data_IF_229138753920
#
_entry.id   IF_229138753920
#
_cell.length_a   1.000
_cell.length_b   1.000
_cell.length_c   1.000
_cell.angle_alpha   90.00
_cell.angle_beta   90.00
_cell.angle_gamma   90.00
#
_symmetry.space_group_name_H-M   'P 1'
#
loop_
_entity.id
_entity.type
_entity.pdbx_description
1 polymer ?
#
# COMPACT_ATOMS: atom_id res chain seq x y z
N UNK A 1 10.09 -21.58 -5.88
CA UNK A 1 9.89 -20.12 -6.73
C UNK A 1 9.56 -20.26 -7.62
N UNK A 2 10.57 -20.73 -8.48
CA UNK A 2 9.87 -20.38 -9.96
C UNK A 2 8.46 -21.58 -10.65
N UNK A 3 8.07 -22.24 -9.66
CA UNK A 3 7.19 -23.10 -10.31
C UNK A 3 5.82 -22.09 -9.89
N UNK A 4 5.81 -21.21 -9.01
CA UNK A 4 4.57 -20.10 -8.84
C UNK A 4 5.05 -19.29 -9.44
N UNK A 5 6.10 -18.27 -9.84
CA UNK A 5 5.97 -17.67 -11.08
C UNK A 5 5.70 -17.68 -11.95
N UNK A 6 6.03 -19.31 -12.63
CA UNK A 6 5.71 -19.40 -13.81
C UNK A 6 4.16 -19.76 -14.19
N UNK A 7 2.98 -20.47 -13.10
CA UNK A 7 1.97 -20.35 -12.95
C UNK A 7 1.58 -19.13 -13.35
N UNK A 8 2.07 -17.95 -12.39
CA UNK A 8 1.55 -16.88 -12.44
C UNK A 8 1.43 -16.03 -14.23
N UNK A 9 2.77 -16.37 -14.39
CA UNK A 9 2.76 -15.82 -16.21
C UNK A 9 1.82 -16.36 -17.12
N UNK A 10 2.18 -17.69 -16.58
CA UNK A 10 0.90 -18.44 -17.71
C UNK A 10 -0.44 -18.17 -17.37
N UNK A 11 -0.77 -18.17 -16.59
CA UNK A 11 -2.56 -17.26 -15.96
C UNK A 11 -2.55 -15.84 -16.87
N UNK A 12 -1.36 -15.43 -17.50
CA UNK A 12 -1.73 -14.14 -17.53
C UNK A 12 -1.60 -14.22 -19.37
N UNK A 13 -0.51 -15.18 -19.78
CA UNK A 13 -1.25 -15.76 -20.95
C UNK A 13 -2.17 -16.01 -21.38
N UNK A 14 -2.71 -16.83 -20.75
CA UNK A 14 -4.19 -17.75 -21.00
C UNK A 14 -5.26 -16.53 -21.11
N UNK A 15 -5.23 -15.54 -20.53
CA UNK A 15 -6.31 -14.13 -20.58
C UNK A 15 -5.40 -13.00 -21.35
N UNK A 16 -4.55 -13.14 -22.37
CA UNK A 16 -4.00 -12.36 -23.00
C UNK A 16 -3.76 -11.13 -22.42
N UNK A 17 -3.09 -10.91 -21.29
CA UNK A 17 -2.72 -9.96 -20.54
C UNK A 17 -1.57 -9.13 -20.35
N UNK A 18 -1.42 -8.29 -20.75
CA UNK A 18 0.15 -7.87 -21.13
C UNK A 18 0.35 -6.71 -20.15
N UNK A 19 -0.96 -5.92 -19.03
CA UNK A 19 -0.70 -5.04 -18.37
C UNK A 19 -1.73 -5.39 -17.49
N UNK A 20 -1.82 -5.31 -16.76
CA UNK A 20 -2.88 -5.67 -15.28
C UNK A 20 -2.59 -5.91 -14.38
N UNK A 21 -3.32 -6.81 -13.42
CA UNK A 21 -3.38 -6.88 -11.81
C UNK A 21 -3.42 -8.84 -11.53
N UNK A 22 -2.40 -9.27 -10.66
CA UNK A 22 -2.55 -10.60 -10.46
C UNK A 22 -2.76 -10.67 -8.94
N UNK A 23 -3.72 -11.55 -8.53
CA UNK A 23 -4.09 -11.96 -7.18
C UNK A 23 -3.45 -13.19 -7.13
N UNK A 24 -2.70 -13.88 -6.31
CA UNK A 24 -2.31 -15.03 -5.92
C UNK A 24 -2.61 -15.26 -4.05
N UNK A 25 -3.32 -16.05 -4.37
CA UNK A 25 -4.14 -16.51 -3.17
C UNK A 25 -3.60 -17.82 -2.80
N UNK A 26 -3.29 -18.16 -1.71
CA UNK A 26 -3.40 -19.59 -0.87
C UNK A 26 -4.09 -19.47 0.01
N UNK A 27 -4.78 -20.76 0.44
CA UNK A 27 -5.35 -21.09 1.31
C UNK A 27 -4.89 -22.55 2.59
N UNK A 28 -5.60 -22.44 3.38
CA UNK A 28 -5.23 -23.56 4.32
C UNK A 28 -5.53 -25.16 3.38
N UNK A 29 -6.30 -25.44 2.87
CA UNK A 29 -7.24 -26.44 2.05
C UNK A 29 -7.83 -26.78 2.77
N UNK A 30 -9.30 -27.69 2.56
CA UNK A 30 -10.34 -28.41 2.95
C UNK A 30 -10.04 -29.40 4.20
N UNK A 31 -10.92 -28.87 5.40
CA UNK A 31 -10.18 -29.44 6.54
C UNK A 31 -11.97 -29.70 7.51
N UNK A 32 -11.35 -30.43 8.51
CA UNK A 32 -12.67 -30.15 9.73
C UNK A 32 -13.40 -28.89 9.98
N UNK A 33 -14.23 -28.56 10.67
CA UNK A 33 -14.83 -27.38 11.48
C UNK A 33 -14.25 -27.14 12.46
N UNK A 34 -13.63 -27.51 13.15
CA UNK A 34 -12.23 -27.02 14.46
C UNK A 34 -11.14 -25.83 13.80
N UNK A 35 -11.09 -25.09 14.66
CA UNK A 35 -9.71 -24.12 14.36
C UNK A 35 -8.10 -24.93 14.14
N UNK A 36 -7.97 -25.87 14.46
CA UNK A 36 -6.76 -26.35 14.52
C UNK A 36 -6.62 -26.57 12.72
N UNK A 37 -5.40 -26.49 12.29
CA UNK A 37 -4.87 -26.47 10.92
C UNK A 37 -4.60 -27.54 10.47
N UNK A 38 -4.49 -28.76 11.78
CA UNK A 38 -4.19 -29.81 12.07
C UNK A 38 -5.47 -30.90 10.40
N UNK A 39 -4.83 -31.83 10.26
CA UNK A 39 -5.49 -32.54 9.64
C UNK A 39 -6.67 -31.28 8.45
N UNK A 40 -6.41 -30.72 8.01
CA UNK A 40 -6.36 -29.86 6.60
C UNK A 40 -5.89 -31.03 5.66
N UNK A 41 -6.49 -30.72 4.40
CA UNK A 41 -5.47 -31.15 3.16
C UNK A 41 -5.16 -30.84 2.40
N UNK A 42 -4.46 -30.93 1.11
CA UNK A 42 -3.64 -29.93 0.52
C UNK A 42 -4.08 -28.28 0.44
N UNK A 43 -3.01 -27.39 0.51
CA UNK A 43 -3.20 -25.83 0.50
C UNK A 43 -3.80 -25.96 -1.41
N UNK A 44 -5.06 -24.61 -1.16
CA UNK A 44 -5.43 -24.35 -2.87
C UNK A 44 -4.11 -23.33 -2.92
N UNK A 45 -3.83 -22.89 -4.32
CA UNK A 45 -3.18 -22.08 -4.90
C UNK A 45 -4.42 -21.48 -6.02
N UNK A 46 -4.81 -20.78 -6.00
CA UNK A 46 -5.62 -19.61 -6.64
C UNK A 46 -4.66 -18.37 -7.49
N UNK A 47 -5.05 -18.40 -8.77
CA UNK A 47 -4.47 -16.90 -9.49
C UNK A 47 -5.62 -16.61 -10.47
N UNK A 48 -5.72 -15.36 -9.74
CA UNK A 48 -6.46 -14.39 -10.76
C UNK A 48 -5.82 -13.35 -11.42
N UNK A 49 -5.95 -13.35 -12.55
CA UNK A 49 -5.37 -12.47 -13.48
C UNK A 49 -6.55 -11.48 -14.28
N UNK A 50 -6.80 -10.16 -14.04
CA UNK A 50 -7.36 -9.46 -14.92
C UNK A 50 -6.80 -7.90 -14.49
N UNK A 51 -8.01 -6.59 -14.85
CA UNK A 51 -7.68 -5.18 -14.91
C UNK A 51 -7.90 -5.26 -13.37
N UNK A 52 -7.29 -3.91 -13.38
CA UNK A 52 -7.48 -2.98 -11.67
C UNK A 52 -7.51 -1.73 -12.06
N UNK A 53 -8.02 -0.88 -11.77
CA UNK A 53 -8.08 0.16 -11.43
C UNK A 53 -8.45 1.02 -10.17
N UNK A 54 -7.30 1.20 -9.21
CA UNK A 54 -8.06 1.59 -7.77
C UNK A 54 -8.28 3.03 -7.56
N UNK A 55 -7.68 4.15 -8.23
CA UNK A 55 -8.21 5.22 -8.26
C UNK A 55 -8.34 5.68 -9.09
N UNK A 56 -9.35 6.75 -9.39
CA UNK A 56 -9.49 7.23 -11.14
C UNK A 56 -7.72 8.44 -11.33
N UNK A 57 -7.97 8.21 -12.73
CA UNK A 57 -6.15 8.59 -12.95
C UNK A 57 -6.03 10.44 -12.61
N UNK A 58 -7.28 11.13 -12.85
CA UNK A 58 -7.14 12.29 -12.42
C UNK A 58 -6.74 12.91 -10.73
N UNK A 59 -6.57 11.87 -9.86
CA UNK A 59 -6.04 11.68 -8.76
C UNK A 59 -4.91 11.79 -8.35
N UNK A 60 -4.24 10.76 -9.95
CA UNK A 60 -2.47 10.84 -10.16
C UNK A 60 -2.17 12.52 -10.47
N UNK A 61 -2.85 13.27 -10.84
CA UNK A 61 -2.48 14.06 -11.48
C UNK A 61 -2.72 15.57 -10.53
N UNK A 62 -3.98 15.40 -9.78
CA UNK A 62 -4.59 16.60 -9.29
C UNK A 62 -4.10 16.02 -7.33
N UNK A 63 -3.99 14.83 -6.67
CA UNK A 63 -3.63 14.28 -5.98
C UNK A 63 -4.81 13.63 -4.73
N UNK A 64 -4.10 12.78 -4.36
CA UNK A 64 -5.85 11.85 -3.27
C UNK A 64 -5.85 13.21 -2.36
N UNK A 65 -7.34 12.90 -1.75
CA UNK A 65 -7.82 13.30 -0.20
C UNK A 65 -8.06 11.94 1.35
N UNK A 66 -7.10 12.22 1.92
CA UNK A 66 -7.45 11.07 3.01
C UNK A 66 -7.82 10.94 4.11
N UNK A 67 -8.35 10.98 5.25
CA UNK A 67 -9.22 10.87 6.48
C UNK A 67 -8.72 10.17 7.17
N UNK A 68 -8.47 10.43 8.60
CA UNK A 68 -7.66 9.66 9.54
C UNK A 68 -9.25 9.22 10.03
N UNK A 69 -8.79 7.88 10.19
CA UNK A 69 -10.42 7.16 10.79
C UNK A 69 -10.04 6.82 12.57
N UNK A 70 -11.16 6.50 13.11
CA UNK A 70 -11.46 5.78 14.53
C UNK A 70 -10.52 4.32 14.53
N UNK A 71 -10.65 3.47 14.12
CA UNK A 71 -10.34 2.53 13.66
C UNK A 71 -9.02 2.16 13.82
N UNK A 72 -8.39 1.62 14.95
CA UNK A 72 -6.99 1.46 15.05
C UNK A 72 -6.43 0.30 14.12
N UNK A 73 -4.83 0.33 13.71
CA UNK A 73 -4.62 -0.98 12.79
C UNK A 73 -4.53 -1.81 14.12
N UNK A 74 -4.36 -3.24 13.57
CA UNK A 74 -4.32 -4.47 14.43
C UNK A 74 -2.83 -4.55 15.12
N UNK A 75 -2.76 -4.10 16.36
CA UNK A 75 -1.33 -4.39 17.06
C UNK A 75 -0.72 -5.87 16.19
N UNK A 76 0.74 -5.70 16.33
CA UNK A 76 1.43 -6.77 15.69
C UNK A 76 1.79 -8.32 17.11
N UNK A 77 1.19 -7.82 18.41
CA UNK A 77 1.26 -9.34 19.20
C UNK A 77 0.13 -9.48 19.05
N UNK A 78 -1.17 -9.04 18.29
CA UNK A 78 -2.63 -9.64 18.16
C UNK A 78 -2.93 -10.71 16.67
N UNK A 79 -2.11 -9.78 16.06
CA UNK A 79 -2.42 -10.18 14.43
C UNK A 79 -0.92 -9.46 13.76
N UNK A 80 -0.63 -10.22 13.29
CA UNK A 80 0.69 -9.42 12.54
C UNK A 80 1.02 -8.59 11.25
N UNK A 81 0.45 -6.97 11.13
CA UNK A 81 -0.23 -6.56 9.67
C UNK A 81 1.45 -6.94 8.68
N UNK A 82 2.34 -7.11 8.97
CA UNK A 82 3.24 -7.56 8.22
C UNK A 82 2.67 -9.09 7.37
N UNK A 83 1.88 -9.70 7.53
CA UNK A 83 1.38 -11.03 6.82
C UNK A 83 0.20 -10.58 6.07
N UNK A 84 0.23 -10.75 4.93
CA UNK A 84 -0.88 -10.10 4.60
C UNK A 84 -1.64 -11.85 3.75
N UNK A 85 -2.54 -11.45 4.82
CA UNK A 85 -3.56 -13.07 5.02
C UNK A 85 -4.57 -12.46 4.24
N UNK A 86 -5.99 -13.60 4.13
CA UNK A 86 -7.28 -13.05 4.00
C UNK A 86 -7.95 -12.47 5.36
N UNK A 87 -7.18 -12.27 6.33
CA UNK A 87 -7.95 -11.75 7.57
C UNK A 87 -7.85 -10.12 7.41
N UNK A 88 -8.32 -9.38 6.28
CA UNK A 88 -8.76 -8.26 5.65
C UNK A 88 -9.66 -7.13 6.32
N UNK A 89 -10.88 -7.53 7.59
CA UNK A 89 -11.32 -7.16 8.14
C UNK A 89 -10.85 -5.41 8.37
N UNK A 90 -10.28 -5.67 9.56
CA UNK A 90 -9.64 -4.47 10.18
C UNK A 90 -9.45 -3.29 9.03
N UNK A 91 -8.69 -3.61 8.31
CA UNK A 91 -8.83 -2.77 6.95
C UNK A 91 -10.41 -2.07 6.09
N UNK A 92 -11.10 -3.45 5.57
CA UNK A 92 -12.53 -2.85 5.41
C UNK A 92 -13.24 -2.12 5.86
N UNK A 93 -13.46 -2.09 7.82
CA UNK A 93 -13.83 -1.32 8.58
C UNK A 93 -13.42 0.22 8.59
N UNK A 94 -12.28 0.10 8.77
CA UNK A 94 -11.55 1.64 7.80
C UNK A 94 -11.66 2.32 6.79
N UNK A 95 -11.80 1.30 5.63
CA UNK A 95 -12.07 1.90 4.36
C UNK A 95 -13.66 2.40 4.13
N UNK A 96 -14.87 1.27 5.29
CA UNK A 96 -16.02 1.77 4.96
C UNK A 96 -16.11 3.03 6.09
N UNK A 97 -15.39 3.39 7.23
CA UNK A 97 -15.28 4.47 8.07
C UNK A 97 -15.12 5.55 6.85
N UNK A 98 -13.89 5.83 6.47
CA UNK A 98 -13.49 7.25 4.96
C UNK A 98 -14.97 7.49 4.07
N UNK A 99 -15.39 5.86 3.69
CA UNK A 99 -16.19 6.16 2.55
C UNK A 99 -17.37 6.67 2.77
N UNK A 100 -17.97 6.57 4.26
CA UNK A 100 -18.90 7.47 5.24
C UNK A 100 -19.14 8.87 5.07
N UNK A 101 -18.14 9.54 4.92
CA UNK A 101 -17.54 10.47 5.01
C UNK A 101 -17.11 11.56 4.06
N UNK A 102 -17.10 10.64 2.84
CA UNK A 102 -16.40 11.04 1.58
C UNK A 102 -15.40 11.20 0.90
N UNK A 103 -14.42 10.13 1.39
CA UNK A 103 -13.43 9.80 1.28
C UNK A 103 -13.32 8.41 0.46
N UNK A 104 -11.82 8.44 -0.51
CA UNK A 104 -11.74 7.18 -1.18
C UNK A 104 -10.72 6.23 -0.40
N UNK A 105 -10.26 6.86 1.02
CA UNK A 105 -8.54 6.50 1.54
C UNK A 105 -8.84 6.82 2.84
N UNK A 106 -8.51 5.53 3.69
CA UNK A 106 -7.94 6.02 5.43
C UNK A 106 -7.02 5.97 6.29
N UNK A 107 -6.21 7.14 6.38
CA UNK A 107 -5.21 6.98 7.46
C UNK A 107 -5.65 5.86 8.70
N UNK A 108 -4.68 5.20 8.94
CA UNK A 108 -5.22 4.40 9.86
C UNK A 108 -3.86 4.57 11.21
N UNK A 109 -4.22 5.04 12.49
CA UNK A 109 -3.43 5.07 13.47
C UNK A 109 -3.18 3.64 14.01
N UNK A 110 -1.36 3.50 15.08
CA UNK A 110 -1.69 2.31 15.38
C UNK A 110 -2.15 2.79 17.03
N UNK A 111 -2.21 2.03 18.06
CA UNK A 111 -2.68 1.67 19.47
C UNK A 111 -1.79 3.22 20.26
N UNK A 112 -0.73 3.40 19.90
CA UNK A 112 0.21 4.56 20.55
C UNK A 112 -0.06 6.02 20.07
N UNK A 113 -0.60 6.05 19.26
CA UNK A 113 -1.74 7.13 18.30
C UNK A 113 -0.63 7.48 17.40
N UNK A 114 0.47 6.81 16.74
CA UNK A 114 1.36 6.89 15.62
C UNK A 114 0.75 6.31 14.35
N UNK A 115 1.29 6.71 13.23
CA UNK A 115 0.58 6.68 12.11
C UNK A 115 1.42 5.38 11.51
N UNK A 116 0.59 4.21 10.79
CA UNK A 116 0.46 2.48 10.91
C UNK A 116 0.90 3.02 9.32
N UNK A 117 -0.20 3.53 8.63
CA UNK A 117 -0.40 3.06 7.02
C UNK A 117 -2.12 3.38 6.50
N UNK A 118 -1.92 3.30 5.50
CA UNK A 118 -3.38 3.43 4.74
C UNK A 118 -4.14 2.22 4.86
N UNK A 119 -5.45 1.99 4.58
CA UNK A 119 -6.19 1.02 4.73
C UNK A 119 -6.14 -0.39 2.95
N UNK A 120 -5.13 0.23 2.36
CA UNK A 120 -4.45 -0.43 1.07
C UNK A 120 -3.01 0.31 1.07
N UNK A 121 -2.36 1.05 1.39
CA UNK A 121 -1.05 1.52 1.06
C UNK A 121 0.10 1.72 2.23
N UNK A 122 1.05 2.28 1.65
CA UNK A 122 2.33 2.85 2.49
C UNK A 122 1.98 4.16 2.33
N UNK A 123 2.64 5.14 3.44
CA UNK A 123 2.46 6.18 3.94
C UNK A 123 3.73 6.46 3.81
N UNK A 124 4.12 7.81 3.00
CA UNK A 124 5.28 8.56 2.92
C UNK A 124 5.06 10.49 3.30
N UNK A 125 5.74 10.87 3.87
CA UNK A 125 6.20 12.09 4.03
C UNK A 125 7.19 12.99 3.26
N UNK A 126 7.20 13.95 2.93
CA UNK A 126 8.22 15.16 2.71
C UNK A 126 8.89 16.44 4.19
N UNK A 127 9.35 16.22 4.26
CA UNK A 127 9.73 17.19 5.07
C UNK A 127 11.06 17.74 5.40
N UNK A 128 11.55 19.12 5.36
CA UNK A 128 12.71 19.84 5.26
C UNK A 128 13.71 19.07 4.36
N UNK A 129 13.20 18.33 3.01
CA UNK A 129 14.47 18.02 2.36
C UNK A 129 14.19 16.29 2.29
N UNK A 130 13.91 15.72 3.64
CA UNK A 130 14.19 14.20 4.13
C UNK A 130 12.48 13.50 3.76
N UNK A 131 12.23 12.38 3.27
CA UNK A 131 11.47 11.73 3.07
C UNK A 131 11.41 10.80 4.31
N UNK A 132 10.17 10.47 4.87
CA UNK A 132 9.52 9.73 6.11
C UNK A 132 9.01 8.49 5.62
N UNK A 133 8.76 7.54 6.46
CA UNK A 133 7.61 7.05 6.39
C UNK A 133 7.82 5.99 7.82
N UNK A 134 6.59 5.51 8.44
CA UNK A 134 6.68 4.67 9.67
C UNK A 134 7.50 3.44 9.25
N UNK A 135 8.30 3.02 10.61
CA UNK A 135 8.87 1.67 10.72
C UNK A 135 7.74 0.54 10.65
N UNK A 136 8.22 -0.76 10.34
CA UNK A 136 7.24 -1.78 10.48
C UNK A 136 6.69 -2.16 11.75
N UNK A 137 7.25 -1.78 12.61
CA UNK A 137 6.96 -1.85 14.04
C UNK A 137 5.73 -1.07 14.26
N UNK A 138 5.48 0.22 13.42
CA UNK A 138 4.32 1.21 13.70
C UNK A 138 2.90 0.27 13.48
N UNK A 139 3.62 -0.70 12.57
CA UNK A 139 1.98 -1.74 12.19
C UNK A 139 2.11 -1.56 11.13
N UNK A 140 2.58 -1.20 9.68
CA UNK A 140 2.64 -1.32 8.57
C UNK A 140 3.26 -2.60 7.85
N UNK A 141 2.67 -2.69 6.50
CA UNK A 141 2.87 -3.85 5.57
C UNK A 141 4.21 -3.52 5.33
N UNK A 142 4.80 -4.52 5.08
CA UNK A 142 6.34 -4.10 4.80
C UNK A 142 6.26 -4.27 2.88
N UNK A 143 5.79 -2.96 1.96
CA UNK A 143 5.14 -3.08 0.65
C UNK A 143 6.37 -3.14 -0.30
N UNK A 144 6.24 -4.15 -1.23
CA UNK A 144 7.04 -4.12 -1.92
C UNK A 144 7.55 -2.48 -3.15
N UNK A 145 6.15 -2.24 -3.10
CA UNK A 145 6.20 -0.69 -3.93
C UNK A 145 7.16 0.41 -2.95
N UNK A 146 6.52 0.19 -1.52
CA UNK A 146 7.35 1.25 -0.93
C UNK A 146 9.03 1.04 -0.90
N UNK A 147 9.56 -0.25 -0.84
CA UNK A 147 10.97 -0.78 -0.98
C UNK A 147 11.49 -0.39 -2.15
N UNK A 148 10.81 -0.50 -2.89
CA UNK A 148 11.14 0.12 -4.25
C UNK A 148 11.01 1.74 -4.42
N UNK A 149 10.03 2.06 -4.19
CA UNK A 149 10.32 3.94 -4.10
C UNK A 149 10.88 4.35 -2.73
N UNK A 150 11.43 3.76 -2.04
CA UNK A 150 12.95 3.97 -0.52
C UNK A 150 14.08 4.25 -1.76
N UNK A 151 14.50 3.06 -2.64
CA UNK A 151 15.27 2.70 -3.46
C UNK A 151 15.48 3.60 -4.25
N UNK A 152 14.64 3.93 -5.45
CA UNK A 152 14.48 5.15 -5.92
C UNK A 152 14.49 6.74 -5.35
N UNK A 153 13.92 6.69 -4.32
CA UNK A 153 14.43 7.83 -3.90
C UNK A 153 15.80 8.42 -3.52
N UNK A 154 16.54 7.38 -2.78
CA UNK A 154 17.89 7.58 -2.75
C UNK A 154 18.51 7.83 -3.72
N UNK A 155 18.58 7.09 -4.83
CA UNK A 155 19.24 7.04 -6.62
C UNK A 155 19.06 8.49 -6.87
N UNK A 156 17.83 9.48 -6.90
CA UNK A 156 17.32 10.72 -7.05
C UNK A 156 18.45 11.59 -6.02
N UNK A 157 18.33 10.99 -4.55
CA UNK A 157 19.21 11.71 -4.00
C UNK A 157 18.55 12.17 -2.58
N UNK A 158 17.32 12.01 -2.34
CA UNK A 158 16.88 12.01 -1.07
C UNK A 158 17.51 10.93 0.46
N UNK A 159 17.28 11.88 0.90
CA UNK A 159 17.41 10.66 2.39
C UNK A 159 16.08 10.18 2.71
N UNK A 160 16.14 8.83 3.12
CA UNK A 160 14.82 8.12 3.40
C UNK A 160 14.95 7.65 4.78
N UNK A 161 14.10 8.28 5.45
CA UNK A 161 13.96 7.58 7.30
C UNK A 161 12.80 7.19 7.44
N UNK A 162 13.28 5.63 8.23
CA UNK A 162 11.86 4.97 8.76
C UNK A 162 11.73 5.80 9.94
N UNK A 163 10.78 6.05 10.74
CA UNK A 163 10.33 6.90 11.57
C UNK A 163 8.89 6.80 12.31
N UNK A 164 8.83 6.56 13.76
CA UNK A 164 7.28 7.04 14.15
C UNK A 164 7.15 8.03 13.53
N UNK A 165 5.59 8.25 13.33
CA UNK A 165 5.50 9.78 12.38
C UNK A 165 3.70 9.63 13.76
N UNK A 166 3.46 11.09 13.80
CA UNK A 166 2.41 11.63 14.39
C UNK A 166 1.35 12.27 13.60
N UNK A 167 0.11 12.51 13.37
CA UNK A 167 -0.88 13.36 12.41
C UNK A 167 -0.13 14.47 12.29
N UNK A 168 0.27 15.11 13.83
CA UNK A 168 0.90 16.21 13.22
C UNK A 168 2.22 16.13 12.55
N UNK A 169 3.26 15.82 12.18
CA UNK A 169 3.79 15.25 11.65
C UNK A 169 3.46 15.34 10.08
N UNK A 170 2.30 14.86 9.50
CA UNK A 170 1.53 14.79 7.94
C UNK A 170 1.00 15.96 8.18
N UNK A 171 0.20 16.74 8.75
CA UNK A 171 -0.73 17.84 8.84
C UNK A 171 0.90 19.07 8.36
N UNK A 172 1.91 19.02 8.80
CA UNK A 172 3.11 20.16 8.53
C UNK A 172 4.11 20.05 7.45
N UNK A 173 3.55 18.43 7.21
CA UNK A 173 4.94 17.79 6.12
C UNK A 173 4.45 18.51 4.51
N UNK A 174 5.77 18.68 3.71
CA UNK A 174 5.88 19.61 2.48
C UNK A 174 5.06 18.47 1.31
N UNK A 175 5.38 17.59 1.58
CA UNK A 175 4.45 16.73 0.49
C UNK A 175 4.01 15.11 1.50
N UNK A 176 3.19 14.89 0.99
CA UNK A 176 2.80 13.43 1.04
C UNK A 176 2.15 12.34 0.04
N UNK A 177 2.61 11.23 -0.09
CA UNK A 177 2.25 10.32 -1.23
C UNK A 177 2.19 9.22 -0.56
N UNK A 178 1.01 8.47 -1.30
CA UNK A 178 1.35 6.54 -0.50
C UNK A 178 1.63 5.90 -1.48
N UNK A 179 2.22 4.78 -1.59
CA UNK A 179 2.27 3.46 -2.44
C UNK A 179 1.98 2.25 -1.85
N UNK A 180 1.49 1.51 -3.17
CA UNK A 180 0.93 0.18 -3.36
C UNK A 180 0.82 -0.37 -4.51
N UNK A 181 1.04 -1.84 -4.56
CA UNK A 181 1.03 -2.68 -6.04
C UNK A 181 -0.45 -1.71 -7.05
N UNK A 182 -1.50 -1.80 -6.36
CA UNK A 182 -2.33 -1.08 -7.50
C UNK A 182 -2.57 0.35 -7.45
N UNK A 183 -2.04 0.88 -6.33
CA UNK A 183 -2.23 2.53 -5.93
C UNK A 183 -0.62 3.21 -7.12
N UNK A 184 0.31 2.44 -7.21
CA UNK A 184 1.70 2.71 -7.76
C UNK A 184 2.04 3.80 -6.80
N UNK A 185 2.42 4.69 -7.06
CA UNK A 185 3.04 6.02 -6.42
C UNK A 185 1.95 6.88 -6.52
N UNK A 186 1.02 7.38 -5.68
CA UNK A 186 -0.11 8.26 -5.47
C UNK A 186 -0.07 9.79 -4.43
N UNK A 187 0.17 10.86 -4.83
CA UNK A 187 -0.15 11.93 -4.25
C UNK A 187 -0.81 12.36 -3.14
N UNK A 188 -0.68 12.43 -1.92
CA UNK A 188 -1.55 12.82 -1.08
C UNK A 188 -1.79 14.19 -0.64
N UNK A 189 -2.73 15.28 -1.37
CA UNK A 189 -2.32 16.80 -0.90
C UNK A 189 -3.44 17.02 0.10
N UNK A 190 -4.44 16.62 0.93
CA UNK A 190 -4.98 16.44 2.01
C UNK A 190 -5.21 15.50 2.74
N UNK A 191 -5.18 15.89 3.71
CA UNK A 191 -5.30 14.81 5.50
C UNK A 191 -6.02 15.56 6.50
N UNK A 192 -7.04 15.18 6.48
CA UNK A 192 -8.17 15.55 7.84
C UNK A 192 -8.55 16.55 7.44
N UNK A 193 -8.98 17.14 6.29
CA UNK A 193 -9.43 18.72 5.66
C UNK A 193 -8.09 19.55 5.62
N UNK A 194 -6.92 19.12 5.96
CA UNK A 194 -5.79 20.24 5.93
C UNK A 194 -5.24 20.04 4.74
N UNK A 195 -4.76 20.68 4.03
CA UNK A 195 -3.99 20.75 2.91
C UNK A 195 -2.66 20.55 3.35
N UNK A 196 -1.82 19.94 2.50
CA UNK A 196 -0.73 19.88 2.72
C UNK A 196 0.44 20.28 1.67
N UNK A 197 0.86 20.85 2.02
CA UNK A 197 1.95 22.22 1.56
C UNK A 197 1.02 23.12 0.84
N UNK A 198 0.93 22.93 -0.68
CA UNK A 198 0.36 23.90 -1.20
C UNK A 198 -1.07 23.41 -1.69
N UNK A 199 -1.50 22.01 -1.21
CA UNK A 199 -2.50 21.54 -1.54
C UNK A 199 -2.31 20.78 -2.89
N UNK A 200 -1.19 20.59 -3.67
CA UNK A 200 -0.81 20.13 -5.11
C UNK A 200 0.07 19.34 -4.69
N UNK A 201 0.09 18.39 -6.33
CA UNK A 201 0.89 17.11 -5.77
C UNK A 201 2.54 17.89 -6.29
N UNK A 202 3.35 17.57 -5.38
CA UNK A 202 4.71 18.20 -4.97
C UNK A 202 5.68 17.84 -6.13
N UNK A 203 7.00 18.43 -6.13
CA UNK A 203 8.01 18.20 -6.56
C UNK A 203 8.47 16.54 -6.28
N UNK A 204 8.60 15.99 -5.32
CA UNK A 204 9.31 14.83 -5.06
C UNK A 204 8.19 13.87 -5.40
N UNK A 205 7.33 14.04 -4.87
CA UNK A 205 6.37 13.21 -5.18
C UNK A 205 6.03 12.59 -7.16
N UNK A 206 5.65 13.87 -7.89
CA UNK A 206 5.87 13.79 -9.11
C UNK A 206 6.99 13.37 -9.88
N UNK A 207 8.56 13.40 -8.90
CA UNK A 207 9.51 12.99 -9.37
C UNK A 207 9.30 11.31 -9.30
N UNK A 208 9.24 10.63 -8.01
CA UNK A 208 8.99 9.26 -7.71
C UNK A 208 7.71 8.66 -8.23
N UNK A 209 6.86 9.03 -8.87
CA UNK A 209 6.09 8.79 -10.08
C UNK A 209 6.61 8.34 -11.25
N UNK A 210 6.98 9.12 -11.89
CA UNK A 210 7.66 9.14 -13.48
C UNK A 210 9.02 8.19 -13.27
N UNK A 211 9.21 7.93 -12.17
CA UNK A 211 10.69 7.03 -12.28
C UNK A 211 10.34 5.63 -11.89
N UNK A 212 9.20 5.73 -11.27
CA UNK A 212 8.60 4.25 -10.47
C UNK A 212 8.18 3.90 -11.81
N UNK A 213 7.48 4.82 -12.66
CA UNK A 213 6.92 3.96 -14.33
C UNK A 213 7.52 3.95 -15.37
N UNK A 214 9.04 4.60 -14.81
CA UNK A 214 10.35 4.19 -15.76
C UNK A 214 10.86 2.97 -15.69
N UNK A 215 10.65 2.33 -14.59
CA UNK A 215 11.49 1.17 -13.85
C UNK A 215 10.37 0.31 -13.98
N UNK A 216 9.05 0.07 -13.62
CA UNK A 216 8.31 -0.89 -14.26
C UNK A 216 7.96 -1.82 -15.62
N UNK A 217 8.79 -0.95 -16.47
CA UNK A 217 8.83 -1.07 -17.85
C UNK A 217 9.68 -1.56 -18.29
N UNK A 218 11.12 -1.61 -17.49
CA UNK A 218 12.14 -2.43 -17.50
C UNK A 218 12.81 -3.44 -16.90
N UNK A 219 12.01 -3.90 -15.73
CA UNK A 219 12.25 -4.57 -14.78
C UNK A 219 11.09 -5.29 -14.63
N UNK A 220 11.48 -6.81 -14.19
CA UNK A 220 10.55 -7.61 -13.88
C UNK A 220 10.53 -8.67 -15.14
N UNK A 221 9.88 -9.46 -14.75
CA UNK A 221 9.62 -11.41 -15.85
C UNK A 221 9.05 -10.98 -16.92
N UNK A 222 9.53 -11.19 -18.28
CA UNK A 222 8.88 -11.35 -19.30
C UNK A 222 7.87 -12.24 -19.38
N UNK A 223 6.46 -11.70 -19.65
CA UNK A 223 5.39 -13.23 -20.45
C UNK A 223 5.73 -13.06 -22.15
#
# INVERSE_FOLDING_TARGET
LDEFANAVCETCRLNDLSNGYVRLVVTRGPGHLGLTPDGCGPPNVIIIADDIQLYPEELYENGLKIISVPTRRINAAALPPAVKSLNYLNNILAKIEAKKVGFLEALMLNDKGEIAECTGDNVFIVSKGTIFTPPLDAGSLRGITRGAVMDLAEEIGYEVREQALTRYDLWTAEECFLTGTAAEVIPCVEVDHRAIGDGNPGKVSKSLISKFREKVRIDGTKL
#
